data_IF_220932763586
#
_entry.id   IF_220932763586
#
_cell.length_a   1.000
_cell.length_b   1.000
_cell.length_c   1.000
_cell.angle_alpha   90.00
_cell.angle_beta   90.00
_cell.angle_gamma   90.00
#
_symmetry.space_group_name_H-M   'P 1'
#
loop_
_entity.id
_entity.type
_entity.pdbx_description
1 polymer ?
#
# COMPACT_ATOMS: atom_id res chain seq x y z
N UNK A 1 -10.46 3.53 36.60
CA UNK A 1 -10.28 3.10 35.39
C UNK A 1 -10.03 4.53 34.58
N UNK A 2 -9.56 4.50 33.68
CA UNK A 2 -9.50 5.69 32.76
C UNK A 2 -9.49 5.47 31.07
N UNK A 3 -9.80 6.26 30.44
CA UNK A 3 -10.24 5.65 29.19
C UNK A 3 -10.38 6.83 27.97
N UNK A 4 -9.47 7.26 27.47
CA UNK A 4 -9.39 8.47 26.18
C UNK A 4 -8.97 8.16 25.30
N UNK A 5 -9.50 8.82 23.99
CA UNK A 5 -9.64 8.69 22.52
C UNK A 5 -9.73 10.04 21.97
N UNK A 6 -9.08 10.02 20.77
CA UNK A 6 -8.61 10.86 20.08
C UNK A 6 -9.29 10.76 18.55
N UNK A 7 -9.35 11.30 17.44
CA UNK A 7 -9.64 11.24 16.55
C UNK A 7 -9.34 12.76 15.95
N UNK A 8 -8.35 12.40 14.71
CA UNK A 8 -7.99 13.70 13.74
C UNK A 8 -8.80 13.86 12.40
N UNK A 9 -8.70 14.73 11.46
CA UNK A 9 -9.09 15.12 10.29
C UNK A 9 -8.09 16.04 10.04
N UNK A 10 -7.53 15.32 8.68
CA UNK A 10 -6.60 16.99 7.92
C UNK A 10 -6.81 16.26 6.65
N UNK A 11 -7.23 17.41 5.93
CA UNK A 11 -7.33 17.65 5.20
C UNK A 11 -6.60 18.35 4.23
N UNK A 12 -5.90 18.51 3.53
CA UNK A 12 -4.56 19.52 2.22
C UNK A 12 -4.88 19.70 1.29
N UNK A 13 -4.44 20.62 0.36
CA UNK A 13 -4.54 21.21 -0.80
C UNK A 13 -3.24 21.59 -1.21
N UNK A 14 -3.12 20.92 -2.14
CA UNK A 14 -1.43 22.40 -2.69
C UNK A 14 -2.26 23.13 -3.68
N UNK A 15 -2.04 24.49 -3.52
CA UNK A 15 -2.84 25.96 -3.73
C UNK A 15 -1.82 26.52 -4.64
N UNK A 16 -0.45 26.39 -4.57
CA UNK A 16 0.36 26.48 -6.15
C UNK A 16 1.57 25.66 -5.74
N UNK A 17 1.85 25.17 -7.11
CA UNK A 17 3.35 25.29 -7.36
C UNK A 17 3.74 25.37 -9.03
N UNK A 18 5.23 26.09 -8.87
CA UNK A 18 5.89 25.88 -10.39
C UNK A 18 5.80 24.68 -10.89
N UNK A 19 4.66 24.12 -11.46
CA UNK A 19 4.69 23.27 -12.21
C UNK A 19 4.19 23.38 -13.92
N UNK A 20 5.24 22.50 -14.80
CA UNK A 20 4.83 23.28 -16.07
C UNK A 20 3.10 22.96 -16.57
N UNK A 21 2.41 23.37 -17.88
CA UNK A 21 1.04 23.63 -18.14
C UNK A 21 1.23 22.56 -18.85
N UNK A 22 0.34 21.17 -18.17
CA UNK A 22 -0.35 19.52 -18.46
C UNK A 22 -1.25 19.93 -19.35
N UNK A 23 -1.30 19.57 -20.17
CA UNK A 23 -2.63 19.36 -21.46
C UNK A 23 -4.44 18.90 -20.72
N UNK A 24 -3.92 18.06 -19.73
CA UNK A 24 -5.09 17.57 -18.99
C UNK A 24 -5.35 17.59 -17.38
N UNK A 25 -6.29 17.97 -17.06
CA UNK A 25 -6.47 18.02 -15.41
C UNK A 25 -6.17 17.24 -14.76
N UNK A 26 -6.02 15.76 -14.93
CA UNK A 26 -6.04 14.55 -13.60
C UNK A 26 -4.09 14.58 -14.25
N UNK A 27 -3.42 15.30 -15.02
CA UNK A 27 -2.10 15.29 -14.55
C UNK A 27 -1.34 16.54 -13.44
N UNK A 28 -2.07 17.64 -13.32
CA UNK A 28 -2.14 18.55 -12.17
C UNK A 28 -1.71 18.27 -10.77
N UNK A 29 -0.80 18.52 -10.32
CA UNK A 29 -0.59 18.45 -8.79
C UNK A 29 -1.56 19.43 -8.18
N UNK A 30 -1.31 20.91 -8.72
CA UNK A 30 -1.83 21.95 -7.95
C UNK A 30 -3.73 21.29 -7.74
N UNK A 31 -3.94 21.42 -6.86
CA UNK A 31 -5.56 21.29 -6.39
C UNK A 31 -5.38 19.76 -5.71
N UNK A 32 -4.70 19.01 -5.82
CA UNK A 32 -4.70 17.49 -4.97
C UNK A 32 -3.73 18.22 -4.01
N UNK A 33 -4.06 16.63 -2.79
CA UNK A 33 -3.55 16.77 -1.46
C UNK A 33 -1.54 16.29 -1.16
N UNK A 34 -1.10 17.64 -0.99
CA UNK A 34 0.07 16.97 -0.55
C UNK A 34 0.47 15.53 -0.86
N UNK A 35 1.59 14.56 -1.41
CA UNK A 35 1.62 13.22 -1.45
C UNK A 35 0.75 12.80 -1.92
N UNK A 36 -0.14 13.19 -2.63
CA UNK A 36 -1.09 12.72 -3.98
C UNK A 36 -0.21 11.34 -4.99
N UNK A 37 -0.20 10.18 -4.59
CA UNK A 37 0.47 9.32 -5.83
C UNK A 37 -0.03 9.46 -7.16
N UNK A 38 0.63 9.37 -8.19
CA UNK A 38 0.51 9.32 -9.52
C UNK A 38 1.06 8.35 -10.19
N UNK A 39 0.24 7.84 -11.35
CA UNK A 39 0.50 6.25 -11.81
C UNK A 39 -1.04 5.90 -13.06
N UNK A 40 -0.14 4.94 -13.69
CA UNK A 40 -1.39 4.67 -14.90
C UNK A 40 -2.22 4.04 -14.04
N UNK A 41 -3.25 3.91 -14.81
CA UNK A 41 -4.47 2.90 -14.59
C UNK A 41 -4.24 1.67 -15.25
N UNK A 42 -4.42 0.45 -14.53
CA UNK A 42 -4.74 -1.07 -14.82
C UNK A 42 -5.73 -1.50 -15.85
N UNK A 43 -5.70 -2.00 -16.78
CA UNK A 43 -6.41 -2.33 -17.42
C UNK A 43 -6.81 -3.60 -18.26
N UNK A 44 -6.07 -4.56 -17.20
CA UNK A 44 -6.13 -6.02 -17.52
C UNK A 44 -4.68 -6.09 -17.54
N UNK A 45 -4.46 -7.26 -18.04
CA UNK A 45 -3.59 -8.54 -18.44
C UNK A 45 -3.88 -8.70 -20.10
N UNK A 46 -2.56 -8.81 -20.87
CA UNK A 46 -2.40 -9.45 -22.03
C UNK A 46 -2.86 -10.80 -22.31
N UNK A 47 -3.66 -11.03 -23.12
CA UNK A 47 -4.22 -12.69 -23.07
C UNK A 47 -3.08 -13.55 -24.32
N UNK A 48 -3.21 -14.75 -24.31
CA UNK A 48 -2.57 -15.19 -25.26
C UNK A 48 -2.65 -14.98 -26.88
N UNK A 49 -3.84 -14.67 -27.17
CA UNK A 49 -4.18 -14.04 -28.19
C UNK A 49 -3.79 -12.89 -28.57
N UNK A 50 -4.27 -11.81 -27.43
CA UNK A 50 -3.72 -10.44 -27.54
C UNK A 50 -1.72 -10.44 -28.14
N UNK A 51 -1.31 -10.97 -27.12
CA UNK A 51 -0.10 -10.91 -27.16
C UNK A 51 0.74 -11.32 -28.84
N UNK A 52 0.17 -12.32 -29.19
CA UNK A 52 0.26 -13.03 -30.29
C UNK A 52 -0.06 -11.97 -31.86
N UNK A 53 -1.55 -11.41 -31.65
CA UNK A 53 -1.65 -10.53 -32.46
C UNK A 53 -1.40 -8.89 -32.18
N UNK A 54 -0.55 -8.73 -31.63
CA UNK A 54 -0.23 -7.10 -30.91
C UNK A 54 -0.26 -6.28 -31.87
N UNK A 55 0.57 -6.22 -32.73
CA UNK A 55 1.35 -5.76 -33.99
C UNK A 55 0.31 -5.37 -34.91
N UNK A 56 -0.66 -6.47 -34.81
CA UNK A 56 -1.86 -5.89 -35.80
C UNK A 56 -2.74 -5.22 -35.14
N UNK A 57 -3.30 -5.07 -33.92
CA UNK A 57 -4.03 -4.53 -32.73
C UNK A 57 -3.96 -3.36 -32.21
N UNK A 58 -2.08 -2.96 -32.05
CA UNK A 58 -1.86 -1.91 -31.73
C UNK A 58 -2.31 -0.70 -31.90
N UNK A 59 -2.08 0.55 -31.16
CA UNK A 59 -2.96 1.94 -31.90
C UNK A 59 -3.97 1.88 -33.06
N UNK A 60 -4.69 0.66 -32.77
CA UNK A 60 -6.54 0.98 -33.27
C UNK A 60 -7.43 1.34 -32.26
N UNK A 61 -7.58 2.79 -32.52
CA UNK A 61 -8.77 3.45 -31.48
C UNK A 61 -10.18 2.49 -31.54
N UNK A 62 -10.33 1.86 -32.56
CA UNK A 62 -11.79 0.86 -32.64
C UNK A 62 -11.61 -0.45 -32.74
N UNK A 63 -11.41 -0.43 -31.21
CA UNK A 63 -11.51 -2.06 -31.08
C UNK A 63 -10.09 -2.83 -30.98
N UNK A 64 -8.99 -2.13 -30.86
CA UNK A 64 -7.69 -2.36 -30.63
C UNK A 64 -7.14 -2.05 -29.33
N UNK A 65 -6.10 -2.77 -29.04
CA UNK A 65 -5.17 -2.28 -27.65
C UNK A 65 -4.13 -0.99 -27.77
N UNK A 66 -3.98 -0.11 -27.13
CA UNK A 66 -3.56 1.04 -27.17
C UNK A 66 -2.24 0.74 -27.36
N UNK A 67 -1.31 1.06 -28.45
CA UNK A 67 0.38 1.15 -27.70
C UNK A 67 0.98 1.28 -26.65
N UNK A 68 1.65 0.11 -26.11
CA UNK A 68 2.02 0.43 -24.58
C UNK A 68 3.49 0.79 -24.70
N UNK A 69 3.79 1.52 -25.78
CA UNK A 69 5.08 1.90 -26.07
C UNK A 69 6.14 1.65 -26.94
N UNK A 70 7.04 2.40 -27.29
CA UNK A 70 7.81 1.92 -28.25
C UNK A 70 9.01 0.95 -28.21
N UNK A 71 8.61 -0.12 -28.95
CA UNK A 71 9.23 -0.92 -29.13
C UNK A 71 8.93 -2.04 -28.33
N UNK A 72 7.70 -2.38 -27.37
CA UNK A 72 7.69 -3.13 -26.61
C UNK A 72 6.57 -4.08 -27.27
N UNK A 73 7.41 -5.34 -26.69
CA UNK A 73 6.44 -6.79 -27.57
C UNK A 73 6.26 -7.31 -26.27
N UNK A 74 4.74 -7.07 -26.14
CA UNK A 74 3.88 -8.09 -24.80
C UNK A 74 3.79 -9.35 -24.76
N UNK A 75 4.21 -10.25 -23.68
CA UNK A 75 3.65 -11.38 -23.62
C UNK A 75 2.23 -11.44 -23.14
N UNK A 76 1.99 -12.60 -23.11
CA UNK A 76 0.99 -13.27 -22.03
C UNK A 76 0.77 -13.18 -20.55
N UNK A 77 -0.09 -12.67 -19.93
CA UNK A 77 0.21 -11.79 -18.48
C UNK A 77 1.38 -10.58 -18.21
N UNK A 78 1.50 -10.06 -19.43
CA UNK A 78 2.10 -8.84 -19.09
C UNK A 78 0.68 -7.27 -19.13
N UNK A 79 1.25 -6.48 -18.15
CA UNK A 79 0.33 -5.23 -17.87
C UNK A 79 -0.25 -4.76 -19.06
N UNK A 80 -1.10 -4.47 -19.04
CA UNK A 80 -1.94 -3.51 -19.77
C UNK A 80 -2.32 -2.09 -19.17
N UNK A 81 -1.95 -0.96 -19.57
CA UNK A 81 -2.51 -0.25 -19.27
C UNK A 81 -3.35 1.10 -20.24
N UNK A 82 -4.25 1.80 -19.69
CA UNK A 82 -5.59 2.42 -19.63
C UNK A 82 -5.05 3.94 -20.86
N UNK A 83 -5.19 3.50 -22.00
CA UNK A 83 -5.33 5.12 -22.54
C UNK A 83 -6.17 6.32 -22.55
N UNK A 84 -6.05 7.01 -21.50
CA UNK A 84 -6.73 8.12 -21.03
C UNK A 84 -7.31 9.55 -21.72
N UNK A 85 -6.34 9.35 -22.83
CA UNK A 85 -7.08 10.42 -23.68
C UNK A 85 -7.35 10.28 -25.19
N UNK A 86 -7.34 8.51 -25.10
CA UNK A 86 -7.62 8.00 -26.62
C UNK A 86 -7.42 8.45 -27.53
N UNK A 87 -5.47 8.47 -27.85
CA UNK A 87 -4.91 8.65 -28.71
C UNK A 87 -4.25 7.53 -28.67
N UNK A 88 -4.65 6.59 -28.55
CA UNK A 88 -4.11 4.95 -29.06
C UNK A 88 -2.70 4.47 -29.12
N UNK A 89 -1.80 5.39 -28.03
CA UNK A 89 -0.62 4.86 -27.62
C UNK A 89 -0.83 5.19 -25.76
N UNK A 90 -0.07 4.71 -25.14
CA UNK A 90 0.66 4.83 -23.22
C UNK A 90 1.63 5.49 -23.59
N UNK A 91 1.43 6.87 -22.95
CA UNK A 91 2.53 7.70 -22.03
C UNK A 91 2.26 8.47 -21.43
N UNK A 92 3.17 9.41 -21.06
CA UNK A 92 2.76 10.29 -19.67
C UNK A 92 1.79 10.85 -19.93
N UNK A 93 0.99 11.61 -20.42
CA UNK A 93 -0.11 11.73 -20.47
C UNK A 93 -1.35 10.94 -20.21
N UNK A 94 -1.22 9.81 -19.66
CA UNK A 94 -1.69 8.65 -19.10
C UNK A 94 -1.78 8.46 -17.75
N UNK A 95 -0.75 8.93 -17.12
CA UNK A 95 -0.28 9.31 -15.87
C UNK A 95 -1.65 10.44 -15.18
N UNK A 96 -2.35 9.74 -14.08
CA UNK A 96 -3.34 10.65 -13.48
C UNK A 96 -3.09 10.31 -11.65
N UNK A 97 -3.86 10.97 -10.65
CA UNK A 97 -3.94 11.04 -9.61
C UNK A 97 -3.88 9.65 -9.25
N UNK A 98 -4.01 8.50 -8.61
CA UNK A 98 -4.27 7.33 -8.46
C UNK A 98 -4.94 7.08 -6.68
N UNK A 99 -5.67 6.37 -6.04
CA UNK A 99 -5.77 6.23 -4.37
C UNK A 99 -5.44 7.44 -3.70
N UNK A 100 -5.21 7.05 -2.47
CA UNK A 100 -5.19 7.94 -1.61
C UNK A 100 -4.11 8.70 -1.69
N UNK A 101 -4.05 9.62 -1.07
CA UNK A 101 -2.66 10.08 -1.00
C UNK A 101 -1.62 9.61 0.01
N UNK A 102 -0.46 9.66 0.43
CA UNK A 102 0.85 9.17 1.16
C UNK A 102 0.24 9.46 2.49
N UNK A 103 -0.32 10.60 3.20
CA UNK A 103 -0.32 11.20 4.38
C UNK A 103 -2.07 10.84 5.01
N UNK A 104 -1.94 10.09 5.80
CA UNK A 104 -3.77 9.76 6.31
C UNK A 104 -4.76 10.94 6.43
N UNK A 105 -5.80 10.55 5.88
CA UNK A 105 -6.91 11.95 6.15
C UNK A 105 -7.28 11.59 7.49
N UNK A 106 -6.88 10.68 8.46
CA UNK A 106 -7.80 10.34 9.14
C UNK A 106 -6.55 9.25 10.40
N UNK A 107 -6.42 9.66 10.99
CA UNK A 107 -6.04 9.52 12.75
C UNK A 107 -6.48 9.56 14.11
N UNK A 108 -6.51 8.12 14.42
CA UNK A 108 -7.11 7.97 15.83
C UNK A 108 -6.35 7.33 17.04
N UNK A 109 -6.36 7.63 18.02
CA UNK A 109 -6.00 6.83 19.43
C UNK A 109 -6.78 6.32 20.73
N UNK A 110 -6.54 5.45 21.11
CA UNK A 110 -7.46 5.03 22.29
C UNK A 110 -6.50 4.10 23.48
N UNK A 111 -6.48 5.10 24.40
CA UNK A 111 -6.12 4.72 25.55
C UNK A 111 -7.26 4.10 26.65
N UNK A 112 -6.70 2.59 27.39
CA UNK A 112 -7.66 2.07 28.22
C UNK A 112 -6.40 1.92 29.40
N UNK A 113 -7.08 2.24 30.63
CA UNK A 113 -6.08 1.75 32.00
C UNK A 113 -7.20 1.75 33.05
N UNK A 114 -6.58 0.24 33.64
CA UNK A 114 -7.65 -0.01 34.39
C UNK A 114 -6.62 -0.75 35.66
N UNK A 115 -7.18 0.16 36.73
CA UNK A 115 -6.36 -0.16 38.31
C UNK A 115 -7.04 -1.20 39.61
N UNK A 116 -6.91 -2.21 39.96
CA UNK A 116 -7.85 -2.88 40.91
C UNK A 116 -7.44 -3.45 42.36
N UNK A 117 -7.09 -3.47 43.39
CA UNK A 117 -6.63 -4.46 44.30
C UNK A 117 -5.01 -4.90 43.97
N UNK A 118 -4.31 -3.58 43.27
CA UNK A 118 -2.78 -4.11 43.08
C UNK A 118 -2.61 -4.41 41.32
N UNK A 119 -3.47 -4.79 41.26
CA UNK A 119 -3.63 -5.58 39.63
C UNK A 119 -3.36 -3.69 38.83
N UNK A 120 -2.88 -3.22 37.57
CA UNK A 120 -2.81 -2.58 36.75
C UNK A 120 -3.13 -2.90 35.62
N UNK A 121 -3.96 -2.72 34.30
CA UNK A 121 -3.87 -2.96 33.33
C UNK A 121 -3.82 -1.66 32.35
N UNK A 122 -2.96 -2.08 30.70
CA UNK A 122 -3.04 -0.52 30.19
C UNK A 122 -3.07 -1.08 28.87
N UNK A 123 -3.55 -0.60 28.12
CA UNK A 123 -3.20 -0.61 26.42
C UNK A 123 -3.68 0.55 25.80
N UNK A 124 -3.07 0.81 24.69
CA UNK A 124 -2.56 2.10 23.35
C UNK A 124 -3.11 1.50 22.20
N UNK A 125 -4.01 2.17 22.08
CA UNK A 125 -4.58 1.63 19.91
C UNK A 125 -3.90 3.63 19.08
N UNK A 126 -3.38 2.92 17.74
CA UNK A 126 -3.31 3.66 16.99
C UNK A 126 -3.98 3.53 15.88
N UNK A 127 -4.35 4.10 14.98
CA UNK A 127 -4.99 3.88 13.80
C UNK A 127 -4.67 5.04 12.89
N UNK A 128 -4.90 4.58 11.68
CA UNK A 128 -4.74 5.75 10.07
C UNK A 128 -5.50 5.31 9.16
N UNK A 129 -6.20 6.30 8.63
CA UNK A 129 -7.12 5.40 7.33
C UNK A 129 -7.35 6.65 6.49
N UNK A 130 -7.90 6.20 5.11
CA UNK A 130 -7.54 6.66 4.14
C UNK A 130 -6.05 7.46 3.15
N UNK A 131 -5.13 6.38 3.41
CA UNK A 131 -4.00 6.50 3.39
C UNK A 131 -3.46 5.32 2.29
N UNK A 132 -2.99 5.67 1.15
CA UNK A 132 -2.26 4.63 -0.17
C UNK A 132 -0.90 4.37 -0.08
N UNK A 133 -0.38 3.40 -0.57
CA UNK A 133 0.79 3.28 -0.44
C UNK A 133 1.39 2.65 -1.88
N UNK A 134 2.03 3.12 -2.39
CA UNK A 134 2.54 2.76 -3.82
C UNK A 134 3.96 1.26 -3.48
N UNK A 135 3.69 0.06 -3.38
CA UNK A 135 4.84 -0.85 -3.63
C UNK A 135 6.04 -0.54 -4.03
N UNK A 136 7.12 -0.40 -2.89
CA UNK A 136 8.47 -0.52 -3.75
C UNK A 136 9.07 -1.51 -4.56
N UNK A 137 10.02 -1.56 -5.27
CA UNK A 137 11.02 -2.32 -6.55
C UNK A 137 10.27 -3.82 -5.42
N UNK A 138 11.30 -3.64 -4.43
CA UNK A 138 11.44 -4.98 -3.44
C UNK A 138 10.39 -5.71 -3.14
N UNK A 139 8.67 -5.01 -3.32
CA UNK A 139 7.51 -5.96 -3.36
C UNK A 139 6.89 -6.16 -4.20
N UNK A 140 7.52 -5.41 -5.64
CA UNK A 140 6.93 -5.84 -6.65
C UNK A 140 7.27 -6.64 -7.95
N UNK A 141 8.43 -6.50 -7.54
CA UNK A 141 9.66 -6.87 -9.26
C UNK A 141 10.08 -8.45 -8.37
N UNK A 142 9.95 -10.08 -8.97
CA UNK A 142 10.14 -10.84 -8.85
C UNK A 142 11.99 -10.64 -9.18
N UNK A 143 12.14 -11.79 -8.62
CA UNK A 143 13.99 -11.92 -9.00
C UNK A 143 15.02 -11.02 -8.76
N UNK A 144 14.06 -9.74 -8.79
CA UNK A 144 15.22 -8.39 -8.79
C UNK A 144 15.88 -8.05 -10.48
N UNK A 145 16.55 -7.00 -10.23
CA UNK A 145 17.81 -6.75 -11.00
C UNK A 145 18.40 -7.82 -11.86
N UNK A 146 19.48 -8.94 -10.57
CA UNK A 146 20.45 -9.40 -11.30
C UNK A 146 19.54 -10.87 -10.96
N UNK A 147 18.51 -11.20 -11.03
CA UNK A 147 17.85 -12.40 -11.26
C UNK A 147 18.60 -13.31 -9.84
N UNK A 148 19.09 -13.06 -8.93
CA UNK A 148 19.30 -13.73 -7.52
C UNK A 148 18.84 -13.54 -6.31
N UNK A 149 17.53 -12.12 -6.50
CA UNK A 149 16.90 -11.83 -6.09
C UNK A 149 15.52 -13.04 -5.24
N UNK A 150 14.99 -13.43 -4.12
CA UNK A 150 14.23 -14.45 -3.76
C UNK A 150 12.72 -13.81 -3.86
N UNK A 151 11.96 -14.73 -4.67
CA UNK A 151 10.71 -14.44 -4.75
C UNK A 151 9.73 -14.59 -3.30
N UNK A 152 9.12 -13.37 -3.11
CA UNK A 152 8.06 -13.57 -2.14
C UNK A 152 7.03 -14.43 -2.47
N UNK A 153 6.56 -15.39 -1.48
CA UNK A 153 5.52 -16.22 -1.46
C UNK A 153 3.92 -15.57 -2.11
N UNK A 154 3.25 -14.35 -2.13
CA UNK A 154 2.82 -13.51 -2.51
C UNK A 154 2.51 -13.38 -3.82
N UNK A 155 3.97 -12.92 -4.46
CA UNK A 155 4.38 -13.02 -5.80
C UNK A 155 4.02 -14.47 -6.84
N UNK A 156 4.28 -15.33 -6.40
CA UNK A 156 3.83 -16.82 -6.65
C UNK A 156 1.86 -16.41 -6.72
N UNK A 157 1.65 -17.02 -5.64
CA UNK A 157 0.04 -17.09 -5.35
C UNK A 157 -0.58 -15.79 -6.45
N UNK A 158 -0.48 -14.44 -6.43
CA UNK A 158 -1.10 -13.64 -7.05
C UNK A 158 -0.53 -13.61 -8.64
N UNK A 159 0.65 -13.99 -9.06
CA UNK A 159 0.43 -14.21 -10.66
C UNK A 159 -0.03 -14.28 -11.07
N UNK A 160 -0.24 -13.95 -12.81
CA UNK A 160 -1.11 -14.31 -13.36
C UNK A 160 -0.85 -15.59 -14.16
N UNK A 161 -1.64 -16.47 -14.52
CA UNK A 161 -1.92 -17.53 -15.19
C UNK A 161 -3.24 -17.33 -16.04
N UNK A 162 -3.48 -18.66 -17.48
CA UNK A 162 -4.33 -17.91 -18.25
C UNK A 162 -5.81 -18.43 -17.53
N UNK A 163 -5.56 -19.47 -16.45
CA UNK A 163 -7.12 -19.65 -15.28
C UNK A 163 -7.41 -18.45 -14.53
N UNK A 164 -6.57 -17.57 -14.11
CA UNK A 164 -6.87 -16.44 -13.28
C UNK A 164 -6.95 -15.24 -14.43
N UNK A 165 -6.18 -15.12 -15.34
CA UNK A 165 -6.71 -14.07 -16.22
C UNK A 165 -6.76 -12.94 -15.57
N UNK A 166 -7.47 -12.01 -15.97
CA UNK A 166 -7.53 -10.48 -14.62
C UNK A 166 -8.43 -10.55 -13.29
N UNK A 167 -8.14 -11.83 -13.01
CA UNK A 167 -8.66 -11.94 -11.41
C UNK A 167 -6.81 -12.00 -10.96
N UNK A 168 -5.91 -12.44 -11.21
CA UNK A 168 -4.59 -12.06 -10.88
C UNK A 168 -4.15 -10.66 -10.18
N UNK A 169 -3.33 -10.62 -9.26
CA UNK A 169 -3.31 -9.17 -8.67
C UNK A 169 -1.68 -8.87 -9.19
N UNK A 170 -1.17 -9.79 -9.78
CA UNK A 170 0.25 -9.53 -10.31
C UNK A 170 0.30 -9.87 -11.67
N UNK A 171 1.16 -9.74 -12.70
CA UNK A 171 1.83 -9.85 -13.85
C UNK A 171 2.22 -10.78 -13.89
N UNK A 172 2.32 -11.82 -15.27
CA UNK A 172 3.19 -13.35 -15.27
C UNK A 172 4.73 -13.22 -14.41
N UNK A 173 5.21 -14.09 -13.77
CA UNK A 173 6.19 -14.24 -13.74
C UNK A 173 7.10 -14.72 -14.80
N UNK A 174 8.14 -13.66 -15.01
CA UNK A 174 9.42 -13.77 -15.90
C UNK A 174 10.30 -13.53 -15.33
N UNK A 175 11.59 -14.10 -15.93
CA UNK A 175 12.96 -13.96 -15.84
C UNK A 175 13.78 -12.71 -16.44
N UNK A 176 12.97 -12.24 -17.52
CA UNK A 176 13.09 -10.88 -18.43
C UNK A 176 13.09 -9.60 -17.35
N UNK A 177 13.74 -9.06 -17.40
CA UNK A 177 12.85 -7.56 -16.60
C UNK A 177 11.97 -6.97 -17.82
N UNK A 178 11.08 -6.99 -17.15
CA UNK A 178 9.74 -5.93 -18.37
C UNK A 178 9.48 -4.69 -16.85
N UNK A 179 10.51 -3.87 -17.06
CA UNK A 179 9.89 -2.45 -16.18
C UNK A 179 8.79 -1.87 -16.77
N UNK A 180 8.22 -2.14 -18.16
CA UNK A 180 6.36 -2.10 -18.47
C UNK A 180 5.71 -2.39 -17.52
N UNK A 181 5.95 -3.61 -16.70
CA UNK A 181 4.96 -4.71 -15.99
C UNK A 181 4.80 -3.51 -14.47
N UNK A 182 5.82 -2.98 -14.07
CA UNK A 182 6.31 -2.64 -12.71
C UNK A 182 6.58 -0.93 -12.85
N UNK A 183 5.33 -0.20 -13.79
CA UNK A 183 5.25 1.39 -13.68
C UNK A 183 4.55 1.75 -12.80
N UNK A 184 4.51 2.79 -11.78
CA UNK A 184 3.86 2.79 -10.84
C UNK A 184 2.59 3.29 -11.55
N UNK A 185 1.51 2.59 -10.49
CA UNK A 185 0.06 2.53 -11.27
C UNK A 185 -0.69 2.10 -10.22
N UNK A 186 -2.02 1.86 -10.14
CA UNK A 186 -3.05 1.52 -9.22
C UNK A 186 -3.00 -0.15 -8.90
N UNK A 187 -2.36 -0.76 -9.79
CA UNK A 187 -2.19 -2.67 -9.85
C UNK A 187 -1.25 -2.58 -8.74
N UNK A 188 -0.03 -1.49 -8.27
CA UNK A 188 0.99 -1.99 -7.32
C UNK A 188 0.45 -0.62 -6.13
N UNK A 189 -0.35 0.21 -6.24
CA UNK A 189 -1.15 0.90 -4.95
C UNK A 189 -1.79 0.04 -3.69
N UNK A 190 -1.57 0.05 -2.81
CA UNK A 190 -2.38 -0.99 -1.74
C UNK A 190 -2.98 0.68 -0.66
N UNK A 191 -4.04 0.15 -0.23
CA UNK A 191 -5.03 1.14 1.20
C UNK A 191 -3.83 0.29 2.37
N UNK A 192 -3.25 1.20 2.24
CA UNK A 192 -2.31 1.27 3.86
C UNK A 192 -2.98 1.96 5.11
N UNK A 193 -4.43 1.87 4.82
CA UNK A 193 -5.07 1.94 6.26
C UNK A 193 -4.88 0.87 7.42
N UNK A 194 -4.72 1.31 9.08
CA UNK A 194 -4.72 0.37 9.71
C UNK A 194 -5.33 0.41 10.88
N UNK A 195 -5.57 -0.25 12.26
CA UNK A 195 -5.73 -0.50 13.13
C UNK A 195 -4.81 -1.61 14.07
N UNK A 196 -3.74 -0.64 15.19
CA UNK A 196 -2.54 -1.60 16.04
C UNK A 196 -2.95 -1.38 17.40
N UNK A 197 -3.14 -2.38 17.69
CA UNK A 197 -2.42 -2.42 19.46
C UNK A 197 -1.10 -2.15 19.57
N UNK A 198 -0.46 -0.63 19.81
CA UNK A 198 0.72 -0.28 19.97
C UNK A 198 1.78 -0.51 21.62
N UNK A 199 0.56 -0.50 22.48
CA UNK A 199 0.92 -0.94 23.50
C UNK A 199 0.16 -1.85 24.66
N UNK A 200 0.58 -2.74 25.29
CA UNK A 200 -0.70 -3.35 26.17
C UNK A 200 0.23 -4.26 27.40
N UNK A 201 0.18 -3.86 28.35
CA UNK A 201 0.96 -4.16 29.87
C UNK A 201 -0.44 -4.74 30.84
N UNK A 202 0.13 -5.36 31.55
CA UNK A 202 -0.71 -6.03 33.06
C UNK A 202 0.40 -6.30 33.71
N UNK A 203 0.33 -6.11 35.00
CA UNK A 203 1.24 -5.54 36.25
C UNK A 203 0.53 -5.57 37.45
N UNK A 204 1.42 -6.04 38.12
CA UNK A 204 0.88 -6.09 39.96
C UNK A 204 1.64 -5.89 41.06
N UNK A 205 1.17 -4.47 41.59
CA UNK A 205 1.92 -4.02 42.46
C UNK A 205 1.68 -4.78 43.93
N UNK A 206 2.57 -5.34 44.68
CA UNK A 206 2.73 -5.96 45.60
C UNK A 206 1.80 -5.02 47.11
N UNK A 207 1.73 -5.53 47.98
CA UNK A 207 0.54 -4.48 48.73
C UNK A 207 1.86 -4.29 49.93
N UNK A 208 1.80 -3.21 50.64
CA UNK A 208 2.80 -3.38 51.04
C UNK A 208 3.65 -3.75 52.48
N UNK A 209 2.41 -4.19 52.88
CA UNK A 209 2.25 -4.94 54.37
C UNK A 209 3.00 -6.45 54.45
N UNK A 210 3.09 -6.85 52.90
CA UNK A 210 4.05 -7.65 52.54
C UNK A 210 5.35 -7.94 52.37
N UNK A 211 5.46 -6.63 51.15
CA UNK A 211 6.97 -5.83 51.57
C UNK A 211 7.93 -5.63 52.57
N UNK A 212 6.90 -5.08 53.66
CA UNK A 212 7.79 -4.55 54.98
C UNK A 212 8.30 -6.03 55.37
N UNK A 213 7.55 -7.23 55.76
CA UNK A 213 7.93 -8.20 56.22
C UNK A 213 9.44 -8.88 55.69
N UNK A 214 9.47 -8.45 54.42
CA UNK A 214 10.84 -8.91 53.12
C UNK A 214 11.83 -7.84 53.36
N UNK A 215 11.60 -7.15 53.92
CA UNK A 215 12.43 -5.38 53.91
C UNK A 215 12.58 -5.10 52.69
N UNK A 216 11.53 -5.20 51.87
CA UNK A 216 11.82 -4.48 50.55
C UNK A 216 10.54 -3.58 50.24
N UNK A 217 11.08 -1.83 50.08
CA UNK A 217 10.38 -1.36 49.74
C UNK A 217 9.19 -1.24 48.76
N UNK A 218 9.18 -1.52 47.68
CA UNK A 218 8.21 -2.10 46.32
C UNK A 218 8.29 -2.74 45.80
N UNK A 219 7.39 -3.69 45.35
CA UNK A 219 7.94 -4.44 44.25
C UNK A 219 6.35 -4.40 43.34
N UNK A 220 6.70 -4.66 42.33
CA UNK A 220 6.03 -4.48 41.14
C UNK A 220 6.43 -5.56 40.01
N UNK A 221 5.65 -6.77 39.60
CA UNK A 221 5.73 -7.34 38.57
C UNK A 221 4.83 -7.06 37.53
N UNK A 222 5.50 -6.58 36.33
CA UNK A 222 4.86 -6.77 35.13
C UNK A 222 5.07 -7.51 33.75
N UNK A 223 4.07 -7.67 32.92
CA UNK A 223 4.21 -7.98 31.60
C UNK A 223 3.91 -7.28 30.41
N UNK A 224 4.87 -6.94 29.74
CA UNK A 224 4.13 -5.80 28.46
C UNK A 224 4.59 -6.39 27.33
N UNK A 225 4.07 -6.19 25.99
CA UNK A 225 3.95 -6.16 25.03
C UNK A 225 3.51 -4.78 23.55
N UNK A 226 4.44 -4.77 22.95
CA UNK A 226 4.48 -4.22 22.19
C UNK A 226 3.96 -4.50 20.43
N UNK A 227 3.26 -3.52 19.75
CA UNK A 227 2.66 -3.99 18.28
C UNK A 227 2.26 -5.52 18.48
N UNK A 228 1.30 -6.08 19.11
CA UNK A 228 0.98 -7.47 19.28
C UNK A 228 0.19 -7.89 18.45
N UNK A 229 -0.83 -6.96 18.19
CA UNK A 229 -2.08 -7.14 16.48
C UNK A 229 -1.71 -5.64 15.73
N UNK A 230 -1.99 -6.05 14.28
CA UNK A 230 -2.27 -5.13 13.60
C UNK A 230 -3.02 -5.89 12.95
N UNK A 231 -4.30 -4.65 12.31
CA UNK A 231 -5.32 -4.75 11.38
C UNK A 231 -5.04 -3.97 9.88
N UNK A 232 -4.43 -4.60 8.94
CA UNK A 232 -4.03 -3.95 8.17
C UNK A 232 -4.74 -4.59 6.67
N UNK A 233 -4.54 -3.30 5.26
CA UNK A 233 -4.72 -4.41 3.90
C UNK A 233 -3.35 -4.44 3.42
N UNK A 234 -2.67 -3.78 3.89
CA UNK A 234 -1.40 -4.04 3.12
C UNK A 234 -0.24 -5.01 2.72
N UNK A 235 -0.23 -5.83 3.95
CA UNK A 235 -0.10 -7.47 3.85
C UNK A 235 1.25 -7.95 3.44
N UNK A 236 2.08 -6.71 2.90
CA UNK A 236 3.27 -6.89 2.71
C UNK A 236 4.61 -6.60 3.00
N UNK A 237 4.02 -5.41 4.23
CA UNK A 237 5.15 -4.17 4.84
C UNK A 237 4.18 -4.23 6.10
N UNK A 238 5.20 -3.21 7.27
CA UNK A 238 4.10 -2.64 8.24
C UNK A 238 4.07 -1.45 7.76
N UNK A 239 2.51 -1.12 7.61
CA UNK A 239 1.60 -0.23 6.88
C UNK A 239 2.14 1.66 8.08
N UNK A 240 2.93 1.51 8.77
CA UNK A 240 3.48 2.58 9.14
C UNK A 240 4.69 3.06 9.07
N UNK A 241 5.97 1.65 8.35
CA UNK A 241 7.26 2.17 7.68
C UNK A 241 7.20 3.40 6.57
#
# INVERSE_FOLDING_TARGET
YNIGANLSYAKNKVVFIDEITYPYEWMQTEGKPVGQQFGYVFDGYFTEEEAANYENLKGNIEGGIPDQGSGYVPLAGDVKYKDLNKDGKIDEKDVRDIGYPKYPLYTAGMNLGVSWKGFDFSMTWSAAFKTSRLLSSMYRVPFGESNNSAVMKYMIEDAWTPEKGNSAKAPALSFKSKSHNYQDSDLWLRDASYVRLKNIELGYSFPSSLMKKAHIGSLRLFVSGYNLLTFDKLKVSDPEA
#
